data_IF_727042247465
#
_entry.id   IF_727042247465
#
_cell.length_a   1.000
_cell.length_b   1.000
_cell.length_c   1.000
_cell.angle_alpha   90.00
_cell.angle_beta   90.00
_cell.angle_gamma   90.00
#
_symmetry.space_group_name_H-M   'P 1'
#
loop_
_entity.id
_entity.type
_entity.pdbx_description
1 polymer ?
#
# COMPACT_ATOMS: atom_id res chain seq x y z
N UNK A 1 -15.35 -9.28 12.47
CA UNK A 1 -15.37 -10.39 10.79
C UNK A 1 -14.03 -9.83 10.38
N UNK A 2 -13.43 -10.56 9.01
CA UNK A 2 -11.95 -10.23 8.73
C UNK A 2 -12.23 -9.32 8.13
N UNK A 3 -11.32 -8.08 8.03
CA UNK A 3 -11.27 -7.11 6.72
C UNK A 3 -11.29 -7.41 5.53
N UNK A 4 -12.13 -7.01 4.95
CA UNK A 4 -12.36 -7.33 2.86
C UNK A 4 -9.98 -6.66 2.94
N UNK A 5 -9.95 -6.13 3.95
CA UNK A 5 -8.14 -5.46 3.64
C UNK A 5 -7.28 -5.90 3.82
N UNK A 6 -7.72 -7.10 4.60
CA UNK A 6 -6.55 -8.00 5.55
C UNK A 6 -5.23 -8.44 4.75
N UNK A 7 -5.79 -9.33 3.69
CA UNK A 7 -4.61 -9.94 2.80
C UNK A 7 -3.31 -8.06 2.53
N UNK A 8 -4.19 -7.62 1.99
CA UNK A 8 -3.17 -6.06 1.61
C UNK A 8 -2.74 -5.26 3.01
N UNK A 9 -3.53 -5.57 4.03
CA UNK A 9 -2.51 -5.06 5.32
C UNK A 9 -1.16 -6.07 5.77
N UNK A 10 -1.74 -6.93 5.65
CA UNK A 10 -0.94 -8.51 6.13
C UNK A 10 0.33 -8.33 5.01
N UNK A 11 0.44 -7.94 4.03
CA UNK A 11 1.43 -7.54 2.93
C UNK A 11 2.09 -6.43 3.44
N UNK A 12 1.35 -5.37 3.69
CA UNK A 12 2.04 -3.91 3.86
C UNK A 12 2.92 -4.29 5.17
N UNK A 13 2.78 -4.86 6.25
CA UNK A 13 3.45 -5.12 7.19
C UNK A 13 4.67 -6.13 7.02
N UNK A 14 4.14 -7.12 6.57
CA UNK A 14 5.34 -8.43 5.88
C UNK A 14 6.51 -7.27 5.42
N UNK A 15 6.20 -6.99 4.37
CA UNK A 15 7.17 -5.68 3.66
C UNK A 15 7.76 -4.87 4.49
N UNK A 16 6.83 -4.72 5.04
CA UNK A 16 7.78 -3.21 6.63
C UNK A 16 8.49 -3.87 7.70
N UNK A 17 8.11 -4.71 7.83
CA UNK A 17 9.19 -6.31 9.08
C UNK A 17 10.38 -6.53 8.11
N UNK A 18 10.22 -7.12 7.04
CA UNK A 18 11.42 -7.65 5.78
C UNK A 18 12.14 -6.93 5.59
N UNK A 19 11.88 -4.71 5.80
CA UNK A 19 12.91 -4.78 5.14
C UNK A 19 13.48 -4.36 6.25
N UNK A 20 14.58 -4.93 7.04
CA UNK A 20 15.63 -4.84 7.86
C UNK A 20 16.70 -3.45 7.40
N UNK A 21 16.81 -2.42 8.04
CA UNK A 21 18.22 -1.73 7.62
C UNK A 21 18.16 -0.30 8.39
N UNK A 22 19.40 -0.68 8.62
CA UNK A 22 20.03 0.49 10.00
C UNK A 22 19.73 2.16 8.97
N UNK A 23 19.44 2.58 8.38
CA UNK A 23 19.35 3.85 7.88
C UNK A 23 18.20 4.05 8.06
N UNK A 24 17.84 5.41 8.72
CA UNK A 24 17.22 6.27 9.17
C UNK A 24 15.56 6.62 8.64
N UNK A 25 16.41 7.02 7.20
CA UNK A 25 15.12 6.79 6.41
C UNK A 25 14.36 6.14 5.71
N UNK A 26 15.12 4.92 5.72
CA UNK A 26 14.02 3.45 5.44
C UNK A 26 13.23 3.11 6.65
N UNK A 27 14.11 2.91 7.79
CA UNK A 27 13.06 3.04 9.33
C UNK A 27 11.74 3.66 9.03
N UNK A 28 11.92 5.18 8.78
CA UNK A 28 10.83 5.87 8.95
C UNK A 28 9.80 5.61 7.71
N UNK A 29 10.05 5.07 6.36
CA UNK A 29 9.53 4.39 5.36
C UNK A 29 8.14 3.60 5.73
N UNK A 30 8.95 2.31 6.72
CA UNK A 30 8.56 1.02 7.13
C UNK A 30 7.63 1.24 8.05
N UNK A 31 7.67 2.50 9.54
CA UNK A 31 7.04 3.13 9.90
C UNK A 31 5.53 3.67 9.39
N UNK A 32 5.47 4.39 8.75
CA UNK A 32 4.36 5.19 7.83
C UNK A 32 3.94 3.33 7.02
N UNK A 33 4.30 2.53 6.53
CA UNK A 33 3.84 1.38 6.07
C UNK A 33 3.15 0.49 6.95
N UNK A 34 3.59 0.46 8.30
CA UNK A 34 2.87 -0.69 9.50
C UNK A 34 1.56 0.34 9.62
N UNK A 35 1.75 2.00 10.06
CA UNK A 35 0.87 2.66 10.12
C UNK A 35 -0.63 2.78 9.66
N UNK A 36 0.03 2.96 8.11
CA UNK A 36 -1.35 2.97 6.84
C UNK A 36 -1.67 1.33 7.13
N UNK A 37 -1.26 0.25 6.98
CA UNK A 37 -1.93 -1.17 6.80
C UNK A 37 -2.64 -0.84 8.28
N UNK A 38 -2.47 -0.69 9.30
CA UNK A 38 -3.47 -0.61 10.39
C UNK A 38 -4.59 0.23 10.09
N UNK A 39 -4.44 1.11 9.47
CA UNK A 39 -5.20 1.75 9.00
C UNK A 39 -6.62 1.30 8.07
N UNK A 40 -5.80 0.94 7.13
CA UNK A 40 -6.58 -0.24 5.96
C UNK A 40 -7.09 -1.20 6.75
N UNK A 41 -6.48 -1.53 7.54
CA UNK A 41 -7.16 -2.97 7.70
C UNK A 41 -8.73 -2.60 8.74
N UNK A 42 -8.46 -1.68 8.97
CA UNK A 42 -10.00 -0.99 10.49
C UNK A 42 -11.16 -0.34 8.94
N UNK A 43 -10.36 0.62 7.98
CA UNK A 43 -11.81 1.06 7.43
C UNK A 43 -11.60 0.92 5.77
N UNK A 44 -10.73 0.16 5.53
CA UNK A 44 -10.16 0.90 3.96
C UNK A 44 -9.83 2.18 3.54
N UNK A 45 -9.48 2.69 4.71
CA UNK A 45 -9.08 4.64 4.28
C UNK A 45 -7.67 4.48 5.10
N UNK A 46 -7.17 5.38 4.78
CA UNK A 46 -5.76 5.97 5.52
C UNK A 46 -5.64 7.84 5.44
N UNK A 47 -5.04 7.92 5.88
CA UNK A 47 -4.33 9.64 6.33
C UNK A 47 -2.99 10.01 5.74
N UNK A 48 -2.54 10.57 5.43
CA UNK A 48 -1.07 10.92 5.37
C UNK A 48 -1.04 12.09 5.48
N UNK A 49 -0.04 13.12 6.24
CA UNK A 49 0.20 14.06 6.30
C UNK A 49 1.27 14.55 5.10
N UNK A 50 1.08 15.82 4.64
CA UNK A 50 1.31 16.53 3.29
C UNK A 50 3.02 15.76 3.20
N UNK A 51 4.04 16.30 4.28
CA UNK A 51 5.35 16.14 5.06
C UNK A 51 5.69 14.47 4.72
N UNK A 52 5.19 13.78 4.83
CA UNK A 52 5.19 11.94 4.68
C UNK A 52 5.00 11.60 3.06
N UNK A 53 4.11 12.39 2.59
CA UNK A 53 3.42 12.06 0.97
C UNK A 53 4.91 11.21 0.30
N UNK A 54 6.19 11.82 0.46
CA UNK A 54 7.30 11.71 -0.28
C UNK A 54 7.85 10.50 -0.13
N UNK A 55 8.10 10.22 0.96
CA UNK A 55 8.52 8.98 1.78
C UNK A 55 7.08 7.70 1.48
N UNK A 56 6.26 8.07 1.81
CA UNK A 56 5.01 6.86 1.98
C UNK A 56 4.76 6.49 0.65
N UNK A 57 4.97 7.46 -0.75
CA UNK A 57 4.59 7.23 -1.91
C UNK A 57 5.88 6.00 -2.37
N UNK A 58 7.14 6.58 -1.80
CA UNK A 58 8.71 5.39 -2.25
C UNK A 58 8.43 4.26 -1.65
N UNK A 59 7.47 4.22 -0.56
CA UNK A 59 7.30 3.13 0.20
C UNK A 59 6.36 2.14 -0.50
N UNK A 60 5.52 2.54 -0.93
CA UNK A 60 4.46 2.01 -1.76
C UNK A 60 4.91 1.21 -3.13
N UNK A 61 5.96 2.08 -3.66
CA UNK A 61 6.75 1.54 -4.63
C UNK A 61 7.74 0.88 -4.80
N UNK A 62 7.94 0.84 -3.09
CA UNK A 62 9.13 -0.63 -2.85
C UNK A 62 8.41 -1.79 -2.52
N UNK A 63 7.01 -1.49 -1.70
CA UNK A 63 5.79 -2.80 -1.79
C UNK A 63 5.67 -3.51 -3.37
N UNK A 64 5.12 -2.63 -3.84
CA UNK A 64 4.61 -2.99 -5.63
C UNK A 64 6.08 -3.93 -6.46
N UNK A 65 7.14 -2.99 -6.62
CA UNK A 65 8.67 -3.81 -6.61
C UNK A 65 8.73 -5.29 -5.77
N UNK A 66 8.69 -5.06 -5.32
CA UNK A 66 9.04 -6.70 -4.15
C UNK A 66 8.36 -7.17 -4.72
N UNK A 67 6.40 -7.16 -4.28
CA UNK A 67 5.35 -8.02 -4.91
C UNK A 67 5.51 -8.80 -6.11
N UNK A 68 5.71 -7.49 -6.99
CA UNK A 68 5.91 -7.82 -8.99
C UNK A 68 7.30 -8.96 -8.74
N UNK A 69 8.44 -8.78 -8.34
CA UNK A 69 9.89 -9.32 -8.76
C UNK A 69 10.11 -10.18 -8.23
N UNK A 70 8.93 -10.47 -6.83
CA UNK A 70 9.57 -11.69 -6.08
C UNK A 70 8.42 -12.80 -5.97
N UNK A 71 7.45 -12.46 -5.35
CA UNK A 71 6.06 -12.78 -4.96
C UNK A 71 5.38 -13.31 -6.15
N UNK A 72 4.64 -12.59 -7.00
CA UNK A 72 4.10 -12.80 -8.13
C UNK A 72 4.14 -14.12 -8.91
N UNK A 73 6.03 -13.84 -9.64
CA UNK A 73 5.91 -15.16 -10.02
C UNK A 73 6.02 -16.47 -9.25
N UNK A 74 5.99 -16.49 -7.57
CA UNK A 74 6.06 -17.51 -7.14
C UNK A 74 4.31 -18.62 -6.83
N UNK A 75 3.69 -17.19 -6.53
CA UNK A 75 2.23 -17.60 -7.02
C UNK A 75 1.83 -17.85 -8.18
N UNK A 76 2.65 -17.60 -9.50
CA UNK A 76 2.21 -18.10 -10.87
C UNK A 76 2.93 -19.45 -10.82
N UNK A 77 4.21 -19.52 -10.22
CA UNK A 77 4.70 -21.08 -10.73
C UNK A 77 4.39 -21.95 -9.42
N UNK A 78 3.36 -21.91 -8.46
CA UNK A 78 2.15 -22.66 -7.77
C UNK A 78 0.93 -22.93 -8.61
N UNK A 79 0.60 -22.28 -9.52
CA UNK A 79 -0.74 -22.01 -10.09
C UNK A 79 -1.98 -21.60 -8.90
N UNK A 80 -1.40 -20.53 -8.11
CA UNK A 80 -2.77 -20.51 -7.50
C UNK A 80 -3.57 -19.15 -7.59
N UNK A 81 -4.17 -19.31 -8.78
CA UNK A 81 -4.62 -18.26 -9.20
C UNK A 81 -5.44 -17.02 -8.39
N UNK A 82 -6.09 -17.42 -7.36
CA UNK A 82 -6.54 -16.37 -6.56
C UNK A 82 -5.68 -15.76 -5.76
N UNK A 83 -4.67 -16.49 -5.32
CA UNK A 83 -3.20 -15.60 -5.12
C UNK A 83 -2.88 -15.09 -5.90
N UNK A 84 -2.73 -15.01 -7.25
CA UNK A 84 -2.05 -13.92 -8.31
C UNK A 84 -2.56 -13.38 -8.93
N UNK A 85 -4.89 -12.85 -8.21
CA UNK A 85 -5.43 -12.07 -8.45
C UNK A 85 -4.87 -10.62 -7.43
N UNK A 86 -5.39 -11.56 -6.49
CA UNK A 86 -4.91 -10.66 -5.18
C UNK A 86 -3.52 -9.71 -5.25
N UNK A 87 -2.74 -10.44 -5.62
CA UNK A 87 -1.10 -10.13 -5.39
C UNK A 87 -0.88 -8.83 -6.84
N UNK A 88 -1.60 -9.07 -7.95
CA UNK A 88 -1.95 -8.18 -8.96
C UNK A 88 -2.77 -6.42 -8.11
N UNK A 89 -3.72 -7.24 -8.03
CA UNK A 89 -4.44 -5.84 -7.46
C UNK A 89 -3.75 -5.42 -6.11
N UNK A 90 -3.01 -5.72 -5.58
CA UNK A 90 -2.11 -5.12 -4.77
C UNK A 90 -1.16 -4.22 -4.97
N UNK A 91 -0.33 -5.10 -5.98
CA UNK A 91 0.71 -4.24 -7.13
C UNK A 91 -0.14 -2.98 -7.73
N UNK A 92 -1.35 -2.94 -8.18
CA UNK A 92 -1.99 -2.03 -9.04
C UNK A 92 -2.04 -0.80 -7.89
N UNK A 93 -2.71 -1.21 -6.87
CA UNK A 93 -3.33 -0.62 -5.60
C UNK A 93 -1.89 0.32 -5.30
N UNK A 94 -1.38 -0.61 -4.86
CA UNK A 94 0.03 0.41 -4.60
C UNK A 94 0.55 1.01 -5.28
N UNK A 95 1.11 0.83 -6.59
CA UNK A 95 1.13 1.98 -7.27
C UNK A 95 0.27 3.20 -7.66
N UNK A 96 -0.68 3.01 -8.07
CA UNK A 96 -1.82 4.10 -7.94
C UNK A 96 -2.00 5.04 -6.51
N UNK A 97 -1.74 4.60 -5.34
CA UNK A 97 -1.23 5.07 -4.00
C UNK A 97 -0.41 5.85 -4.24
N UNK A 98 0.63 5.40 -4.68
CA UNK A 98 1.97 6.12 -4.67
C UNK A 98 2.08 7.48 -5.28
N UNK A 99 1.05 7.25 -6.89
CA UNK A 99 1.05 7.91 -7.63
C UNK A 99 0.14 8.93 -7.45
N UNK A 100 -0.81 8.92 -6.62
CA UNK A 100 -1.41 10.00 -6.36
C UNK A 100 -1.30 10.33 -5.13
N UNK A 101 -0.17 10.37 -4.22
CA UNK A 101 0.51 10.98 -2.99
C UNK A 101 1.62 11.92 -3.86
N UNK A 102 2.48 11.62 -4.84
CA UNK A 102 3.77 12.62 -5.71
C UNK A 102 2.15 13.45 -6.40
N UNK A 103 0.88 13.06 -6.52
CA UNK A 103 0.51 14.04 -7.36
C UNK A 103 -0.02 14.98 -6.75
N UNK A 104 -0.42 15.07 -5.23
CA UNK A 104 -0.92 15.83 -4.15
C UNK A 104 0.13 16.67 -3.84
N UNK A 105 1.29 16.21 -3.80
CA UNK A 105 2.56 17.18 -3.37
C UNK A 105 2.87 17.95 -4.20
N UNK A 106 2.37 17.40 -5.86
CA UNK A 106 3.58 18.55 -6.90
C UNK A 106 2.15 19.45 -7.46
N UNK A 107 1.17 19.49 -7.06
CA UNK A 107 -0.28 20.22 -7.91
C UNK A 107 -0.66 21.22 -6.95
N UNK A 108 -0.29 22.45 -7.52
CA UNK A 108 -0.57 23.81 -6.70
C UNK A 108 -2.19 23.89 -6.24
N UNK A 109 -3.09 23.63 -6.31
CA UNK A 109 -4.48 23.32 -5.73
C UNK A 109 -4.33 22.04 -4.11
N UNK A 110 -3.52 21.46 -4.19
CA UNK A 110 -3.02 21.19 -2.98
C UNK A 110 -2.05 21.99 -2.05
N UNK A 111 -1.94 22.74 -2.02
CA UNK A 111 -0.58 23.39 -1.37
C UNK A 111 -1.34 24.29 -0.20
N UNK A 112 -2.37 24.52 0.49
CA UNK A 112 -2.94 24.22 1.45
C UNK A 112 -3.06 23.30 2.30
N UNK A 113 -3.33 22.06 1.86
CA UNK A 113 -3.65 20.70 2.65
C UNK A 113 -2.65 20.30 3.17
N UNK A 114 -2.23 20.36 4.48
CA UNK A 114 -1.27 19.67 5.50
C UNK A 114 -1.90 18.19 5.90
N UNK A 115 -3.02 17.75 5.07
CA UNK A 115 -2.94 15.74 5.11
C UNK A 115 -3.79 15.62 3.84
N UNK A 116 -3.70 14.07 3.81
CA UNK A 116 -4.55 13.77 2.76
C UNK A 116 -5.29 12.54 2.85
N UNK A 117 -6.85 12.26 2.46
CA UNK A 117 -7.32 10.99 2.44
C UNK A 117 -7.17 10.23 1.39
N UNK A 118 -7.18 9.15 1.94
CA UNK A 118 -7.28 7.81 0.57
C UNK A 118 -7.73 6.77 0.65
N UNK A 119 -9.07 6.57 -0.10
CA UNK A 119 -9.94 5.52 0.34
C UNK A 119 -9.27 4.26 -0.76
N UNK A 120 -9.10 3.17 -0.51
CA UNK A 120 -9.15 1.81 -1.69
C UNK A 120 -9.86 1.75 -2.19
N UNK A 121 -9.64 1.10 -3.09
CA UNK A 121 -10.65 -0.21 -4.24
C UNK A 121 -10.68 -1.10 -3.20
N UNK A 122 -12.00 -1.69 -4.20
CA UNK A 122 -12.31 -2.86 -3.62
C UNK A 122 -11.49 -4.00 -3.70
N UNK A 123 -10.76 -4.95 -2.38
CA UNK A 123 -9.80 -6.17 -3.17
C UNK A 123 -10.46 -7.54 -3.76
N UNK A 124 -10.47 -7.99 -4.93
CA UNK A 124 -10.93 -8.98 -5.30
C UNK A 124 -11.80 -9.98 -4.38
N UNK A 125 -12.97 -10.56 -5.02
CA UNK A 125 -13.70 -11.48 -3.86
C UNK A 125 -14.17 -11.08 -2.66
N UNK A 126 -13.92 -9.49 -2.33
CA UNK A 126 -15.20 -8.87 -1.33
C UNK A 126 -16.39 -9.19 -1.80
N UNK A 127 -17.49 -9.14 -1.40
CA UNK A 127 -19.00 -9.47 -1.60
C UNK A 127 -19.24 -7.82 -1.98
N UNK A 128 -19.39 -8.18 -3.14
CA UNK A 128 -20.22 -6.73 -3.69
C UNK A 128 -21.54 -6.75 -3.45
N UNK A 129 -21.82 -5.95 -2.43
CA UNK A 129 -22.92 -5.11 -1.94
C UNK A 129 -24.06 -5.07 -2.74
N UNK A 130 -24.83 -5.83 -3.61
CA UNK A 130 -25.83 -5.37 -4.51
C UNK A 130 -26.78 -5.15 -3.60
#
# INVERSE_FOLDING_TARGET
>A
MPSDYGFYAGILRFVAKKTESDDREIKVMMGHLSGIATAIEHSGRFVVERANCESAARAFAGVAKFLQERILPEALAAGNEGAVNQLKWAIETSLALGSELVKRIALEEYEGQDKFTFDLPLPPGSPTVH
#
